data_IF_034467111976
#
_entry.id   IF_034467111976
#
_cell.length_a   1.000
_cell.length_b   1.000
_cell.length_c   1.000
_cell.angle_alpha   90.00
_cell.angle_beta   90.00
_cell.angle_gamma   90.00
#
_symmetry.space_group_name_H-M   'P 1'
#
loop_
_entity.id
_entity.type
_entity.pdbx_description
1 polymer ?
#
# COMPACT_ATOMS: atom_id res chain seq x y z
N UNK A 1 24.47 2.75 21.65
CA UNK A 1 25.14 2.85 20.04
C UNK A 1 24.32 3.74 19.40
N UNK A 2 24.75 4.81 18.95
CA UNK A 2 23.83 5.24 18.06
C UNK A 2 23.06 4.95 16.71
N UNK A 3 21.77 5.19 16.84
CA UNK A 3 20.87 4.28 16.15
C UNK A 3 21.33 4.72 14.80
N UNK A 4 22.20 5.65 14.21
CA UNK A 4 22.37 5.72 12.81
C UNK A 4 23.89 4.89 12.79
N UNK A 5 24.49 4.16 13.64
CA UNK A 5 25.87 3.25 13.72
C UNK A 5 25.14 2.14 13.76
N UNK A 6 24.00 1.42 13.98
CA UNK A 6 23.32 0.55 14.23
C UNK A 6 22.83 0.14 12.93
N UNK A 7 22.31 1.27 11.66
CA UNK A 7 21.90 1.15 10.82
C UNK A 7 23.03 0.99 9.59
N UNK A 8 24.30 1.62 9.71
CA UNK A 8 25.51 1.54 9.30
C UNK A 8 25.93 0.63 9.40
N UNK A 9 26.13 -0.49 10.07
CA UNK A 9 26.30 -1.65 10.77
C UNK A 9 25.89 -2.76 9.64
N UNK A 10 24.54 -2.38 9.63
CA UNK A 10 23.25 -3.78 9.11
C UNK A 10 23.68 -3.13 7.51
N UNK A 11 23.51 -1.81 7.16
CA UNK A 11 23.32 -1.55 5.68
C UNK A 11 24.30 -2.20 4.87
N UNK A 12 25.48 -2.92 5.28
CA UNK A 12 26.46 -3.46 4.26
C UNK A 12 25.87 -5.48 4.34
N UNK A 13 24.87 -5.66 5.06
CA UNK A 13 25.03 -6.68 4.52
C UNK A 13 23.52 -7.04 3.96
N UNK A 14 23.37 -5.95 3.31
CA UNK A 14 21.64 -5.07 2.04
C UNK A 14 21.97 -4.60 0.88
N UNK A 15 23.25 -4.55 0.71
CA UNK A 15 24.16 -4.32 -0.52
C UNK A 15 23.81 -5.38 -1.83
N UNK A 16 23.25 -4.66 -2.29
CA UNK A 16 23.63 -5.71 -3.79
C UNK A 16 25.02 -5.37 -4.61
N UNK A 17 25.20 -6.18 -5.65
CA UNK A 17 26.31 -6.48 -5.88
C UNK A 17 27.38 -4.91 -6.63
N UNK A 18 26.44 -3.79 -6.79
CA UNK A 18 26.88 -2.66 -7.11
C UNK A 18 26.69 -1.74 -6.11
N UNK A 19 26.55 -2.14 -4.91
CA UNK A 19 26.75 -1.16 -3.77
C UNK A 19 25.60 -0.92 -3.59
N UNK A 20 24.82 -1.18 -3.69
CA UNK A 20 23.17 -0.19 -4.09
C UNK A 20 21.94 -0.85 -3.13
N UNK A 21 21.57 -0.44 -2.92
CA UNK A 21 20.08 -0.84 -1.51
C UNK A 21 18.70 -0.49 -2.59
N UNK A 22 17.94 -1.21 -2.27
CA UNK A 22 16.30 -1.10 -2.99
C UNK A 22 15.81 0.05 -2.37
N UNK A 23 15.36 1.00 -2.79
CA UNK A 23 14.41 1.79 -2.24
C UNK A 23 13.06 0.72 -1.36
N UNK A 24 12.48 1.62 -0.54
CA UNK A 24 11.20 0.70 0.80
C UNK A 24 10.35 0.41 -0.25
N UNK A 25 9.48 0.79 -1.41
CA UNK A 25 8.85 0.85 -2.06
C UNK A 25 8.48 -0.13 -2.97
N UNK A 26 10.13 -0.27 -3.31
CA UNK A 26 10.65 -2.04 -3.94
C UNK A 26 10.67 -3.37 -3.32
N UNK A 27 11.63 -2.38 -2.16
CA UNK A 27 11.63 -3.81 -1.28
C UNK A 27 10.35 -4.23 -0.39
N UNK A 28 9.42 -3.62 -0.27
CA UNK A 28 8.25 -3.84 0.42
C UNK A 28 6.73 -3.73 -0.58
N UNK A 29 6.72 -3.79 -1.63
CA UNK A 29 5.77 -3.29 -2.74
C UNK A 29 4.20 -3.68 -1.64
N UNK A 30 4.18 -4.33 -0.76
CA UNK A 30 3.16 -4.85 -0.38
C UNK A 30 2.77 -3.98 1.15
N UNK A 31 3.63 -3.35 1.38
CA UNK A 31 3.40 -2.45 2.46
C UNK A 31 2.62 -0.65 2.38
N UNK A 32 1.36 -0.82 2.88
CA UNK A 32 0.87 0.22 2.35
C UNK A 32 1.58 1.39 3.69
N UNK A 33 0.79 2.77 2.90
CA UNK A 33 1.91 4.04 3.85
C UNK A 33 1.53 3.92 5.10
N UNK A 34 0.59 3.23 5.36
CA UNK A 34 -0.03 3.76 7.04
C UNK A 34 0.47 2.33 8.10
N UNK A 35 1.04 1.21 7.28
CA UNK A 35 1.35 -0.09 8.31
C UNK A 35 2.42 0.02 8.89
N UNK A 36 1.85 -0.37 10.25
CA UNK A 36 2.66 -0.64 11.35
C UNK A 36 3.98 -0.97 11.12
N UNK A 37 4.02 -1.87 10.22
CA UNK A 37 5.51 -2.39 9.44
C UNK A 37 6.25 -1.13 9.04
N UNK A 38 6.43 -0.25 8.95
CA UNK A 38 6.90 1.15 8.79
C UNK A 38 7.10 1.51 10.06
N UNK A 39 6.94 1.45 11.26
CA UNK A 39 6.65 2.02 12.41
C UNK A 39 7.43 0.66 13.65
N UNK A 40 7.19 0.09 13.46
CA UNK A 40 7.45 -1.40 14.10
C UNK A 40 7.98 -3.11 13.28
N UNK A 41 9.49 -3.22 12.98
CA UNK A 41 9.87 -4.24 12.28
C UNK A 41 10.71 -3.74 10.78
N UNK A 42 10.52 -4.97 10.60
CA UNK A 42 11.60 -4.83 8.74
C UNK A 42 11.68 -3.75 8.32
N UNK A 43 10.34 -2.90 8.00
CA UNK A 43 9.87 -2.11 7.44
C UNK A 43 10.55 -0.51 7.77
N UNK A 44 10.95 -0.36 9.56
CA UNK A 44 11.53 0.41 10.18
C UNK A 44 13.21 0.40 9.94
N UNK A 45 13.62 -0.86 10.01
CA UNK A 45 15.01 -1.02 9.58
C UNK A 45 15.57 -0.53 8.41
N UNK A 46 14.84 -1.15 7.54
CA UNK A 46 14.77 -0.68 6.30
C UNK A 46 14.93 0.88 5.75
N UNK A 47 13.92 1.38 6.48
CA UNK A 47 13.80 2.99 6.03
C UNK A 47 15.23 3.78 6.93
N UNK A 48 15.39 3.21 7.39
CA UNK A 48 16.51 3.93 8.45
C UNK A 48 17.96 3.37 8.20
N UNK A 49 18.43 2.06 7.06
CA UNK A 49 18.91 1.74 6.24
C UNK A 49 19.01 2.58 4.85
N UNK A 50 18.14 2.83 4.25
CA UNK A 50 17.90 3.41 3.00
C UNK A 50 18.04 4.67 3.30
N UNK A 51 17.54 5.88 4.28
CA UNK A 51 18.21 6.73 4.72
C UNK A 51 19.58 7.25 4.75
N UNK A 52 19.95 6.03 5.85
CA UNK A 52 21.99 6.02 6.08
C UNK A 52 22.78 5.93 4.91
N UNK A 53 22.03 4.86 4.13
CA UNK A 53 22.90 4.98 2.19
C UNK A 53 22.73 6.36 1.24
N UNK A 54 21.42 7.22 1.27
CA UNK A 54 21.20 8.16 0.77
C UNK A 54 21.97 9.15 1.63
N UNK A 55 22.52 9.02 2.81
CA UNK A 55 23.17 10.15 3.39
C UNK A 55 25.10 9.98 2.78
N UNK A 56 25.59 8.83 2.32
CA UNK A 56 26.38 8.37 2.00
C UNK A 56 26.66 8.82 0.66
N UNK A 57 25.56 9.19 -0.46
CA UNK A 57 25.58 9.13 -1.87
C UNK A 57 25.78 10.86 -1.65
N UNK A 58 26.63 11.39 -2.65
CA UNK A 58 26.47 13.06 -3.51
C UNK A 58 25.28 13.42 -3.14
N UNK A 59 25.40 15.07 -2.61
CA UNK A 59 23.92 15.28 -2.19
C UNK A 59 23.65 16.18 -3.63
N UNK A 60 24.66 15.81 -4.88
CA UNK A 60 24.09 16.34 -6.12
C UNK A 60 22.80 15.88 -6.94
N UNK A 61 22.71 16.45 -7.58
CA UNK A 61 20.82 16.19 -8.30
C UNK A 61 21.61 14.97 -9.27
N UNK A 62 22.68 15.08 -10.20
CA UNK A 62 22.83 14.20 -11.09
C UNK A 62 23.38 12.83 -10.21
N UNK A 63 23.83 12.70 -9.12
CA UNK A 63 23.81 11.32 -8.32
C UNK A 63 22.40 10.37 -7.74
N UNK A 64 21.60 11.68 -7.21
CA UNK A 64 20.01 10.95 -6.78
C UNK A 64 19.36 10.85 -7.69
N UNK A 65 19.25 11.15 -9.07
CA UNK A 65 18.62 11.04 -10.39
C UNK A 65 19.26 9.42 -10.57
N UNK A 66 20.64 9.63 -10.74
CA UNK A 66 21.23 8.02 -11.50
C UNK A 66 20.46 7.00 -10.26
N UNK A 67 20.52 7.15 -9.26
CA UNK A 67 19.86 6.53 -8.01
C UNK A 67 18.67 5.99 -8.25
N UNK A 68 17.82 6.75 -8.09
CA UNK A 68 16.24 6.69 -8.19
C UNK A 68 15.58 5.82 -9.86
N UNK A 69 16.67 6.32 -10.81
CA UNK A 69 16.57 5.50 -12.34
C UNK A 69 17.03 3.80 -12.54
N UNK A 70 17.69 3.01 -11.58
CA UNK A 70 18.36 2.09 -11.45
C UNK A 70 17.15 1.38 -10.90
N UNK A 71 16.08 2.03 -10.27
CA UNK A 71 14.97 1.34 -9.47
C UNK A 71 13.77 1.67 -10.15
N UNK A 72 12.71 0.47 -9.56
CA UNK A 72 11.34 0.48 -10.29
C UNK A 72 10.85 2.41 -9.72
N UNK A 73 10.06 3.34 -10.59
CA UNK A 73 9.73 4.49 -9.78
C UNK A 73 8.41 4.08 -8.81
N UNK A 74 8.54 5.40 -8.35
CA UNK A 74 8.18 4.95 -6.55
C UNK A 74 6.17 5.16 -6.62
N UNK A 75 4.94 4.23 -5.94
CA UNK A 75 4.24 4.79 -6.04
C UNK A 75 3.62 6.33 -5.86
N UNK A 76 3.04 6.84 -6.09
CA UNK A 76 2.29 8.15 -6.40
C UNK A 76 2.66 9.19 -4.82
N UNK A 77 2.08 7.85 -3.86
CA UNK A 77 1.88 8.31 -2.47
C UNK A 77 3.51 8.67 -1.39
N UNK A 78 4.46 8.29 -2.48
CA UNK A 78 5.74 8.15 -1.42
C UNK A 78 6.77 9.57 -2.95
N UNK A 79 6.11 10.14 -3.17
CA UNK A 79 6.30 11.88 -3.92
C UNK A 79 7.04 12.33 -2.92
N UNK A 80 7.20 12.74 -2.16
CA UNK A 80 7.48 13.33 -0.89
C UNK A 80 9.11 12.75 -0.03
N UNK A 81 8.66 11.53 -0.41
CA UNK A 81 9.87 10.50 -0.19
C UNK A 81 10.81 10.60 -1.07
N UNK A 82 10.65 11.03 -2.46
CA UNK A 82 11.46 10.92 -3.75
C UNK A 82 11.69 12.48 -3.78
N UNK A 83 11.00 13.63 -3.45
CA UNK A 83 11.22 14.81 -3.58
C UNK A 83 12.28 15.03 -2.89
N UNK A 84 12.70 14.64 -1.59
CA UNK A 84 13.47 14.46 -0.40
C UNK A 84 14.82 14.00 -0.61
N UNK A 85 14.67 12.71 -1.99
CA UNK A 85 15.98 12.00 -2.14
C UNK A 85 16.48 13.14 -3.12
N UNK A 86 15.97 13.93 -4.11
CA UNK A 86 16.04 14.69 -5.33
C UNK A 86 16.74 15.89 -4.22
N UNK A 87 16.26 16.72 -3.58
CA UNK A 87 16.32 17.22 -2.87
C UNK A 87 17.37 17.58 -1.49
N UNK A 88 18.33 17.01 -1.08
CA UNK A 88 18.27 16.37 0.44
C UNK A 88 19.16 17.92 0.87
N UNK A 89 19.24 19.12 0.51
CA UNK A 89 19.76 20.14 1.06
C UNK A 89 18.48 21.23 1.12
N UNK A 90 17.70 20.69 0.78
CA UNK A 90 15.77 21.77 0.68
C UNK A 90 15.90 21.42 2.73
N UNK A 91 16.46 22.38 3.22
CA UNK A 91 15.68 22.32 4.74
C UNK A 91 14.29 22.96 4.69
N UNK A 92 13.09 21.90 5.19
CA UNK A 92 11.92 21.87 5.43
C UNK A 92 11.77 23.91 6.13
N UNK A 93 10.69 24.30 5.90
CA UNK A 93 10.32 26.15 6.54
C UNK A 93 9.81 25.66 7.77
N UNK A 94 10.15 24.35 8.39
CA UNK A 94 10.39 23.89 9.92
C UNK A 94 11.46 23.86 10.69
N UNK A 95 12.41 23.54 9.65
CA UNK A 95 13.48 23.48 10.27
C UNK A 95 14.90 24.47 10.73
N UNK A 96 13.77 26.08 10.93
CA UNK A 96 14.40 26.68 11.35
C UNK A 96 13.80 27.06 12.93
N UNK A 97 13.63 26.31 13.67
CA UNK A 97 13.71 26.83 15.61
C UNK A 97 14.28 25.57 16.21
N UNK A 98 15.19 26.04 16.19
CA UNK A 98 15.96 25.45 17.70
C UNK A 98 17.27 26.39 18.21
N UNK A 99 16.34 26.96 18.53
CA UNK A 99 16.92 28.07 19.48
C UNK A 99 16.48 29.52 19.54
N UNK A 100 15.28 29.66 20.07
CA UNK A 100 14.61 30.58 21.09
C UNK A 100 13.20 30.59 21.71
N UNK A 101 13.30 30.40 22.74
CA UNK A 101 12.28 30.23 24.37
C UNK A 101 11.36 31.95 24.22
N UNK A 102 10.17 31.69 23.62
CA UNK A 102 9.00 32.14 23.68
C UNK A 102 8.05 31.50 23.36
N UNK A 103 6.77 31.17 24.13
CA UNK A 103 5.77 30.52 24.09
C UNK A 103 4.81 31.55 23.28
N UNK A 104 4.36 31.03 22.26
CA UNK A 104 3.24 31.21 20.99
C UNK A 104 2.79 30.31 20.05
N UNK A 105 1.83 30.19 20.82
CA UNK A 105 0.77 28.97 19.54
C UNK A 105 1.26 28.60 17.98
N UNK A 106 1.30 27.11 18.34
CA UNK A 106 2.00 25.97 17.18
C UNK A 106 0.83 26.31 16.04
N UNK A 107 1.24 27.34 14.92
CA UNK A 107 0.62 27.26 13.77
C UNK A 107 1.15 26.37 12.91
N UNK A 108 1.35 25.15 12.83
CA UNK A 108 2.25 24.15 11.88
C UNK A 108 1.96 24.56 10.59
N UNK A 109 2.92 25.10 9.77
CA UNK A 109 2.67 25.64 8.71
C UNK A 109 2.12 24.19 7.41
N UNK A 110 0.83 24.57 7.49
CA UNK A 110 0.95 23.92 6.22
C UNK A 110 0.90 23.63 5.05
N UNK A 111 1.66 23.20 4.28
CA UNK A 111 2.35 23.17 2.98
C UNK A 111 1.43 23.59 1.83
N UNK A 112 1.49 24.29 1.63
CA UNK A 112 1.09 25.29 0.27
C UNK A 112 0.59 23.93 -0.66
N UNK A 113 -0.90 23.21 -1.01
CA UNK A 113 -1.40 22.12 -1.47
C UNK A 113 -1.16 22.13 -2.62
N UNK A 114 -1.32 23.51 -3.54
CA UNK A 114 -0.55 23.69 -4.42
C UNK A 114 0.71 23.39 -4.91
N UNK A 115 1.68 23.57 -4.23
CA UNK A 115 2.61 23.47 -4.44
C UNK A 115 3.09 22.19 -4.25
N UNK A 116 2.50 21.03 -3.48
CA UNK A 116 2.42 19.66 -3.63
C UNK A 116 2.28 19.26 -4.58
N UNK A 117 1.11 19.52 -5.25
CA UNK A 117 0.38 19.22 -6.48
C UNK A 117 1.13 19.25 -7.12
N UNK A 118 1.99 20.48 -7.57
CA UNK A 118 2.60 20.41 -8.83
C UNK A 118 4.29 19.65 -8.86
N UNK A 119 4.52 19.72 -7.58
CA UNK A 119 5.83 19.19 -7.50
C UNK A 119 5.20 17.68 -7.38
N UNK A 120 4.14 16.77 -7.26
CA UNK A 120 3.96 15.49 -7.80
C UNK A 120 4.08 15.26 -9.13
N UNK A 121 3.11 16.24 -9.66
CA UNK A 121 2.97 16.57 -11.33
C UNK A 121 4.30 16.51 -11.59
N UNK A 122 5.18 17.15 -11.55
CA UNK A 122 6.76 17.41 -12.04
C UNK A 122 7.33 16.42 -12.08
N UNK A 123 7.62 15.27 -10.63
CA UNK A 123 7.77 14.00 -10.71
C UNK A 123 7.13 12.59 -11.39
N UNK A 124 5.90 12.84 -11.57
CA UNK A 124 5.47 11.85 -12.68
C UNK A 124 6.02 12.23 -13.91
N UNK A 125 5.52 13.59 -14.48
CA UNK A 125 6.53 13.94 -15.55
C UNK A 125 7.67 13.49 -15.59
N UNK A 126 8.81 13.64 -15.21
CA UNK A 126 9.71 12.87 -14.99
C UNK A 126 10.31 11.12 -15.11
N UNK A 127 9.16 10.68 -14.75
CA UNK A 127 8.40 9.20 -14.24
C UNK A 127 9.53 8.28 -13.07
N UNK A 128 9.44 9.25 -12.02
CA UNK A 128 10.37 9.35 -10.83
C UNK A 128 8.86 8.54 -10.28
N UNK A 129 7.82 8.84 -10.24
CA UNK A 129 6.75 8.16 -9.37
C UNK A 129 5.55 7.75 -10.23
N UNK A 130 4.94 6.97 -10.36
CA UNK A 130 3.99 5.92 -10.85
C UNK A 130 2.45 6.03 -10.52
N UNK A 131 1.30 5.74 -11.15
CA UNK A 131 0.35 5.22 -10.42
C UNK A 131 0.39 3.61 -10.92
N UNK A 132 -0.25 3.09 -9.77
CA UNK A 132 -0.62 1.68 -9.97
C UNK A 132 0.52 0.69 -9.88
N UNK A 133 1.54 1.21 -9.54
CA UNK A 133 2.77 0.34 -9.40
C UNK A 133 3.54 -0.10 -8.84
N UNK A 134 2.65 -0.53 -7.26
CA UNK A 134 3.35 -1.29 -6.53
C UNK A 134 2.91 -3.13 -6.59
N UNK A 135 1.65 -3.02 -7.48
CA UNK A 135 1.35 -4.12 -7.74
C UNK A 135 2.20 -4.60 -8.61
N UNK A 136 2.74 -4.07 -10.12
CA UNK A 136 3.75 -4.34 -10.99
C UNK A 136 4.80 -4.72 -10.21
N UNK A 137 5.55 -3.99 -9.14
CA UNK A 137 6.91 -4.22 -8.57
C UNK A 137 6.49 -5.71 -7.80
N UNK A 138 5.32 -5.73 -6.78
CA UNK A 138 4.93 -6.97 -6.29
C UNK A 138 5.01 -7.76 -7.02
N UNK A 139 4.34 -7.76 -8.08
CA UNK A 139 4.57 -9.10 -9.15
C UNK A 139 5.26 -9.52 -10.17
N UNK A 140 6.31 -8.59 -10.26
CA UNK A 140 7.89 -8.89 -10.85
C UNK A 140 8.90 -9.52 -10.22
N UNK A 141 8.48 -9.34 -8.81
CA UNK A 141 9.11 -10.19 -7.33
C UNK A 141 8.95 -11.59 -6.89
N UNK A 142 7.67 -12.27 -7.73
CA UNK A 142 7.13 -13.32 -7.39
C UNK A 142 7.72 -14.67 -8.45
N UNK A 143 7.94 -15.71 -8.24
CA UNK A 143 8.42 -16.78 -8.61
C UNK A 143 7.10 -17.96 -9.06
N UNK A 144 6.19 -17.43 -9.71
CA UNK A 144 4.77 -18.30 -9.82
C UNK A 144 3.91 -17.35 -8.90
N UNK A 145 2.43 -18.46 -8.32
CA UNK A 145 1.42 -18.05 -7.75
C UNK A 145 1.82 -18.66 -6.19
N UNK A 146 2.27 -17.85 -5.35
CA UNK A 146 2.25 -18.02 -3.78
C UNK A 146 0.64 -18.35 -3.42
N UNK A 147 0.25 -19.30 -2.67
CA UNK A 147 -1.48 -18.90 -2.30
C UNK A 147 -1.03 -18.61 -0.91
N UNK A 148 -2.05 -17.91 -0.43
CA UNK A 148 -2.28 -16.94 0.80
C UNK A 148 -2.37 -18.33 1.58
N UNK A 149 -2.97 -19.36 1.50
CA UNK A 149 -2.90 -20.36 2.50
C UNK A 149 -1.46 -21.10 2.90
N UNK A 150 -0.36 -20.31 2.17
CA UNK A 150 0.82 -21.05 2.81
C UNK A 150 1.19 -20.65 4.14
N UNK A 151 0.59 -19.29 4.12
CA UNK A 151 1.42 -18.82 5.42
C UNK A 151 0.13 -18.11 6.19
N UNK A 152 -0.94 -18.56 6.19
CA UNK A 152 -2.60 -18.48 6.80
C UNK A 152 -3.12 -19.56 6.20
N UNK A 153 -3.66 -19.74 8.08
CA UNK A 153 -3.96 -21.12 8.14
C UNK A 153 -5.91 -20.64 7.93
N UNK A 154 -6.61 -19.74 8.17
CA UNK A 154 -7.45 -19.43 7.23
C UNK A 154 -7.69 -18.26 6.31
N UNK A 155 -8.79 -18.02 5.95
CA UNK A 155 -8.94 -16.63 4.80
C UNK A 155 -9.13 -15.26 5.66
N UNK A 156 -9.75 -15.45 6.59
CA UNK A 156 -9.69 -14.47 7.34
C UNK A 156 -8.61 -13.90 7.90
N UNK A 157 -7.30 -14.73 8.21
CA UNK A 157 -6.33 -14.33 8.74
C UNK A 157 -5.29 -13.19 7.67
N UNK A 158 -5.92 -14.03 6.61
CA UNK A 158 -5.02 -13.51 5.23
C UNK A 158 -5.47 -12.16 4.90
N UNK A 159 -6.91 -11.69 4.74
CA UNK A 159 -7.65 -11.02 4.22
C UNK A 159 -7.57 -9.67 5.88
N UNK A 160 -7.25 -9.90 7.07
CA UNK A 160 -7.22 -9.20 8.23
C UNK A 160 -5.25 -8.58 8.07
N UNK A 161 -4.77 -9.79 8.28
CA UNK A 161 -3.15 -9.28 7.89
C UNK A 161 -2.50 -9.47 7.14
N UNK A 162 -3.24 -9.75 6.19
CA UNK A 162 -2.15 -9.67 5.19
C UNK A 162 -2.82 -8.66 3.50
N UNK A 163 -3.93 -8.10 3.98
CA UNK A 163 -5.45 -7.72 2.80
C UNK A 163 -4.62 -6.51 1.80
N UNK A 164 -3.21 -6.18 1.64
CA UNK A 164 -2.71 -5.93 0.31
C UNK A 164 -2.31 -6.51 -0.22
N UNK A 165 -1.41 -7.63 0.13
CA UNK A 165 -0.81 -8.77 -0.82
C UNK A 165 -1.71 -9.65 -1.32
N UNK A 166 -2.90 -9.82 -0.31
CA UNK A 166 -4.07 -10.88 -0.59
C UNK A 166 -4.50 -9.75 -1.73
N UNK A 167 -5.01 -8.49 -1.96
CA UNK A 167 -5.42 -7.57 -2.81
C UNK A 167 -4.41 -8.01 -4.08
N UNK A 168 -2.96 -8.18 -4.02
CA UNK A 168 -2.49 -7.82 -5.64
C UNK A 168 -2.31 -9.82 -5.73
N UNK A 169 -2.77 -10.28 -4.79
CA UNK A 169 -2.65 -11.96 -5.60
C UNK A 169 -3.42 -12.02 -5.77
N UNK A 170 -4.97 -11.43 -6.06
CA UNK A 170 -6.40 -11.53 -6.31
C UNK A 170 -6.25 -10.95 -7.58
N UNK A 171 -5.74 -9.81 -7.72
CA UNK A 171 -5.65 -9.44 -9.39
C UNK A 171 -4.59 -10.30 -10.32
N UNK A 172 -3.86 -10.94 -9.40
CA UNK A 172 -3.23 -12.06 -10.31
C UNK A 172 -3.72 -13.09 -10.72
N UNK A 173 -4.50 -13.70 -9.40
CA UNK A 173 -5.05 -14.68 -10.05
C UNK A 173 -6.32 -14.17 -11.07
N UNK A 174 -6.99 -13.25 -10.90
CA UNK A 174 -7.82 -12.75 -11.75
C UNK A 174 -7.29 -12.63 -13.40
N UNK A 175 -6.20 -12.19 -13.45
CA UNK A 175 -5.23 -12.39 -15.02
C UNK A 175 -5.66 -13.98 -15.60
N UNK A 176 -5.17 -14.77 -14.52
CA UNK A 176 -4.51 -16.08 -14.81
C UNK A 176 -5.88 -16.60 -15.44
N UNK A 177 -7.09 -15.97 -14.51
CA UNK A 177 -8.43 -16.80 -14.66
C UNK A 177 -8.67 -16.31 -16.53
N UNK A 178 -8.66 -15.08 -17.00
CA UNK A 178 -8.76 -15.02 -18.05
C UNK A 178 -7.88 -15.50 -19.38
N UNK A 179 -6.44 -16.25 -18.95
CA UNK A 179 -5.77 -17.25 -19.78
C UNK A 179 -6.37 -18.31 -20.29
N UNK A 180 -5.86 -19.06 -21.54
CA UNK A 180 -6.13 -19.99 -21.66
C UNK A 180 -5.63 -21.17 -20.60
N UNK A 181 -6.07 -22.28 -20.18
CA UNK A 181 -5.36 -23.30 -19.35
C UNK A 181 -5.89 -23.05 -17.64
N UNK A 182 -5.93 -22.25 -17.90
CA UNK A 182 -6.75 -22.20 -16.20
C UNK A 182 -7.02 -23.05 -15.23
N UNK A 183 -6.73 -23.57 -14.53
CA UNK A 183 -6.94 -25.06 -13.82
C UNK A 183 -6.76 -24.41 -12.00
N UNK A 184 -8.04 -24.29 -11.69
CA UNK A 184 -7.43 -23.86 -9.66
C UNK A 184 -6.51 -24.76 -9.11
N UNK A 185 -6.02 -24.97 -8.15
CA UNK A 185 -5.13 -25.29 -7.30
C UNK A 185 -6.38 -26.19 -6.36
N UNK A 186 -5.41 -27.45 -5.25
CA UNK A 186 -6.43 -27.89 -4.86
C UNK A 186 -6.40 -27.12 -3.71
N UNK A 187 -7.85 -26.52 -3.02
CA UNK A 187 -7.70 -26.02 -1.54
C UNK A 187 -7.74 -26.17 -0.55
N UNK A 188 -7.08 -26.12 0.80
CA UNK A 188 -7.14 -26.94 1.79
C UNK A 188 -8.52 -26.59 2.51
N UNK A 189 -8.68 -27.30 3.56
CA UNK A 189 -9.92 -27.30 3.95
C UNK A 189 -10.14 -26.39 4.72
N UNK A 190 -9.15 -25.36 5.37
CA UNK A 190 -9.15 -24.25 6.10
C UNK A 190 -10.11 -22.81 5.17
N UNK A 191 -9.61 -23.41 3.91
CA UNK A 191 -10.00 -22.66 2.65
C UNK A 191 -10.91 -23.41 1.86
N UNK A 192 -11.82 -24.00 1.99
CA UNK A 192 -13.04 -24.79 1.50
C UNK A 192 -14.49 -23.55 0.92
N UNK A 193 -14.39 -22.61 2.04
CA UNK A 193 -15.63 -21.50 1.89
C UNK A 193 -15.24 -20.74 0.54
N UNK A 194 -13.83 -20.37 0.24
CA UNK A 194 -13.08 -19.86 -0.54
C UNK A 194 -13.06 -20.28 -2.18
N UNK A 195 -13.38 -21.95 -2.06
CA UNK A 195 -12.74 -23.00 -3.31
C UNK A 195 -13.72 -22.25 -4.82
N UNK A 196 -15.34 -22.63 -4.54
CA UNK A 196 -15.36 -21.84 -5.74
C UNK A 196 -15.65 -20.58 -6.31
N UNK A 197 -15.01 -19.48 -5.85
CA UNK A 197 -14.83 -18.02 -5.61
C UNK A 197 -13.29 -18.13 -6.62
N UNK A 198 -12.56 -19.08 -5.72
CA UNK A 198 -11.44 -19.19 -6.63
C UNK A 198 -10.82 -19.75 -7.91
N UNK A 199 -12.26 -20.78 -8.17
CA UNK A 199 -12.31 -21.64 -9.50
C UNK A 199 -13.01 -20.80 -10.15
N UNK A 200 -14.41 -19.63 -10.19
CA UNK A 200 -15.05 -19.22 -11.16
C UNK A 200 -15.15 -18.11 -11.53
N UNK A 201 -14.14 -17.24 -10.48
CA UNK A 201 -14.44 -16.08 -10.04
C UNK A 201 -15.78 -15.15 -9.75
N UNK A 202 -16.55 -16.15 -9.46
CA UNK A 202 -17.77 -15.64 -8.43
C UNK A 202 -17.88 -15.61 -7.22
N UNK A 203 -18.23 -14.71 -6.53
CA UNK A 203 -18.37 -14.93 -4.85
C UNK A 203 -19.67 -15.76 -4.64
N UNK A 204 -20.25 -15.01 -5.15
CA UNK A 204 -22.23 -14.92 -5.09
C UNK A 204 -22.25 -16.76 -4.20
N UNK A 205 -23.65 -16.44 -3.61
CA UNK A 205 -24.08 -15.53 -2.57
C UNK A 205 -23.31 -15.11 -1.28
N UNK A 206 -23.01 -13.82 -1.80
CA UNK A 206 -21.81 -13.36 0.33
C UNK A 206 -22.72 -13.20 1.21
N UNK A 207 -22.61 -13.48 2.38
CA UNK A 207 -23.18 -13.08 3.44
C UNK A 207 -22.17 -11.89 4.29
N UNK A 208 -22.86 -10.94 4.25
CA UNK A 208 -22.11 -9.89 4.60
C UNK A 208 -21.90 -10.12 6.35
N UNK A 209 -22.49 -10.86 7.17
CA UNK A 209 -22.16 -11.01 8.64
C UNK A 209 -20.71 -11.67 8.88
N UNK A 210 -20.64 -12.36 7.78
CA UNK A 210 -19.63 -12.98 7.99
C UNK A 210 -17.93 -12.06 7.29
N UNK A 211 -18.57 -10.73 7.43
CA UNK A 211 -17.12 -10.05 7.46
C UNK A 211 -16.02 -10.18 6.06
N UNK A 212 -14.78 -11.00 7.28
CA UNK A 212 -13.32 -11.13 6.86
C UNK A 212 -13.39 -12.18 5.78
N UNK A 213 -14.28 -13.35 5.88
CA UNK A 213 -14.92 -13.95 5.37
C UNK A 213 -15.08 -14.08 3.48
N UNK A 214 -16.03 -12.84 4.27
CA UNK A 214 -16.80 -12.21 2.89
C UNK A 214 -15.77 -11.32 2.05
N UNK A 215 -14.89 -10.72 2.63
CA UNK A 215 -13.89 -9.81 1.98
C UNK A 215 -13.05 -11.10 1.27
N UNK A 216 -12.42 -12.04 1.96
CA UNK A 216 -11.68 -13.34 0.99
C UNK A 216 -12.22 -13.77 0.08
N UNK A 217 -13.49 -14.03 0.15
CA UNK A 217 -14.03 -14.67 -1.31
C UNK A 217 -13.94 -14.07 -2.21
N UNK A 218 -14.42 -12.47 -2.17
CA UNK A 218 -14.64 -11.14 -2.81
C UNK A 218 -13.09 -11.34 -3.67
N UNK A 219 -12.23 -11.24 -2.56
CA UNK A 219 -10.75 -11.21 -3.05
C UNK A 219 -10.28 -12.68 -3.95
N UNK A 220 -10.77 -13.77 -3.55
CA UNK A 220 -10.63 -15.03 -4.37
C UNK A 220 -11.26 -15.05 -5.69
N UNK A 221 -12.52 -14.29 -5.68
CA UNK A 221 -13.14 -13.88 -7.02
C UNK A 221 -12.54 -12.90 -7.58
N UNK A 222 -11.91 -12.01 -7.21
CA UNK A 222 -10.96 -11.09 -8.19
C UNK A 222 -11.60 -9.36 -8.38
N UNK A 223 -12.47 -9.67 -7.62
CA UNK A 223 -13.67 -8.23 -7.43
C UNK A 223 -14.60 -8.41 -6.35
N UNK A 224 -13.71 -7.31 -5.26
CA UNK A 224 -14.05 -6.71 -4.23
C UNK A 224 -15.81 -5.94 -4.54
N UNK A 225 -16.38 -6.32 -4.01
CA UNK A 225 -17.67 -5.12 -4.04
C UNK A 225 -17.71 -4.71 -3.13
N UNK A 226 -18.23 -3.04 -3.30
CA UNK A 226 -18.48 -1.80 -2.41
C UNK A 226 -19.78 -2.81 -1.50
N UNK A 227 -19.86 -1.92 -0.66
CA UNK A 227 -21.00 -2.16 0.87
C UNK A 227 -22.41 -1.73 0.11
N UNK A 228 -22.34 -1.01 -0.69
CA UNK A 228 -24.21 -0.45 -1.31
C UNK A 228 -24.37 -1.24 -2.57
N UNK A 229 -23.37 -2.09 -3.30
CA UNK A 229 -23.78 -3.27 -3.84
C UNK A 229 -24.62 -4.43 -3.09
N UNK A 230 -24.23 -4.30 -2.13
CA UNK A 230 -24.66 -5.40 -0.96
C UNK A 230 -25.99 -5.51 -0.41
N UNK A 231 -26.28 -3.76 -0.86
CA UNK A 231 -27.50 -3.13 -0.22
C UNK A 231 -27.35 -2.94 1.49
N UNK A 232 -26.04 -2.42 1.84
CA UNK A 232 -25.86 -2.44 3.07
C UNK A 232 -25.86 -0.77 3.47
N UNK A 233 -25.88 -0.43 4.53
CA UNK A 233 -25.72 1.12 5.13
C UNK A 233 -24.35 1.70 5.57
N UNK A 234 -24.20 2.99 6.05
CA UNK A 234 -23.29 3.35 6.82
C UNK A 234 -23.90 3.14 8.22
N UNK A 235 -24.85 2.64 8.24
CA UNK A 235 -25.03 2.18 10.02
C UNK A 235 -24.47 0.96 10.53
N UNK A 236 -24.60 0.05 9.17
CA UNK A 236 -24.10 -1.27 9.45
C UNK A 236 -22.53 -1.22 9.55
N UNK A 237 -21.67 -0.09 9.40
CA UNK A 237 -20.44 0.21 9.76
C UNK A 237 -20.75 0.01 11.45
N UNK A 238 -19.28 -0.39 11.97
CA UNK A 238 -19.31 -0.52 13.46
C UNK A 238 -17.80 -0.21 13.88
N UNK A 239 -16.91 0.66 13.21
CA UNK A 239 -15.42 0.28 13.34
C UNK A 239 -14.77 -0.17 14.37
N UNK A 240 -14.89 -1.71 14.11
CA UNK A 240 -14.61 -2.79 14.84
C UNK A 240 -13.33 -3.34 13.85
N UNK A 241 -12.62 -3.42 14.57
CA UNK A 241 -11.07 -4.22 14.47
C UNK A 241 -11.07 -5.74 14.55
N UNK A 242 -12.45 -6.53 15.32
CA UNK A 242 -12.43 -7.40 15.95
C UNK A 242 -12.81 -8.56 14.67
N UNK A 243 -12.33 -10.01 15.23
CA UNK A 243 -12.55 -11.00 13.56
C UNK A 243 -14.00 -10.92 13.46
N UNK A 244 -14.77 -10.94 14.24
CA UNK A 244 -16.01 -10.56 14.03
C UNK A 244 -17.17 -9.17 13.75
N UNK A 245 -15.88 -8.57 13.21
CA UNK A 245 -16.27 -7.31 12.37
C UNK A 245 -17.36 -7.72 11.09
N UNK A 246 -18.16 -6.47 10.92
CA UNK A 246 -19.11 -7.00 9.50
C UNK A 246 -18.19 -6.50 8.38
N UNK A 247 -19.26 -6.77 6.81
CA UNK A 247 -18.66 -6.57 5.77
C UNK A 247 -17.70 -5.02 5.81
N UNK A 248 -18.58 -4.29 6.33
CA UNK A 248 -18.42 -2.24 5.87
C UNK A 248 -17.20 -2.17 6.12
N UNK A 249 -16.43 -2.79 8.00
CA UNK A 249 -15.51 -2.63 8.80
C UNK A 249 -14.40 -3.25 7.68
N UNK A 250 -14.13 -4.45 7.09
CA UNK A 250 -13.95 -5.85 6.36
C UNK A 250 -13.21 -4.53 5.11
N UNK A 251 -14.19 -3.89 4.22
CA UNK A 251 -14.25 -3.07 3.27
C UNK A 251 -13.39 -1.71 3.38
N UNK A 252 -13.38 -1.38 4.59
CA UNK A 252 -12.64 -0.20 5.01
C UNK A 252 -11.66 -0.75 5.36
N UNK A 253 -11.02 -1.84 6.12
CA UNK A 253 -9.75 -2.42 6.16
C UNK A 253 -9.19 -2.66 4.40
N UNK A 254 -9.54 -3.33 3.84
CA UNK A 254 -9.50 -3.45 2.12
C UNK A 254 -8.99 -2.00 1.34
N UNK A 255 -10.08 -1.17 1.70
CA UNK A 255 -9.89 0.23 0.79
C UNK A 255 -8.48 1.03 1.65
N UNK A 256 -8.35 0.80 2.75
CA UNK A 256 -7.08 1.82 3.68
C UNK A 256 -5.51 0.78 2.59
N UNK A 257 -5.91 -0.54 2.57
CA UNK A 257 -4.91 -0.94 1.76
C UNK A 257 -4.61 -1.38 0.36
N UNK A 258 -5.78 -0.87 -0.41
CA UNK A 258 -5.79 -1.25 -2.06
C UNK A 258 -5.19 -0.22 -3.04
N UNK A 259 -5.50 1.02 -2.34
CA UNK A 259 -4.86 1.84 -3.42
C UNK A 259 -3.77 2.83 -2.73
N UNK A 260 -3.23 2.95 -4.14
CA UNK A 260 -2.03 3.93 -3.86
C UNK A 260 -2.05 5.49 -4.12
N UNK A 261 -3.11 5.76 -4.97
CA UNK A 261 -3.68 7.01 -5.03
C UNK A 261 -5.05 7.26 -5.36
N UNK A 262 -5.97 8.56 -5.78
CA UNK A 262 -6.57 8.80 -5.56
C UNK A 262 -7.60 8.44 -7.21
N UNK A 263 -6.75 8.43 -8.08
CA UNK A 263 -7.22 8.01 -9.55
C UNK A 263 -7.93 6.77 -9.29
N UNK A 264 -7.32 5.30 -8.96
CA UNK A 264 -7.73 4.28 -8.93
C UNK A 264 -9.04 3.86 -7.56
N UNK A 265 -8.79 4.35 -6.84
CA UNK A 265 -10.16 4.85 -5.96
C UNK A 265 -11.07 5.46 -6.78
N UNK A 266 -10.90 6.56 -7.14
CA UNK A 266 -11.90 6.98 -8.20
C UNK A 266 -12.71 6.40 -9.82
N UNK A 267 -12.09 5.41 -9.97
CA UNK A 267 -12.68 4.43 -10.60
C UNK A 267 -13.35 3.49 -10.55
N UNK A 268 -12.83 3.04 -8.91
CA UNK A 268 -13.25 1.94 -8.42
C UNK A 268 -15.00 2.64 -8.03
N UNK A 269 -14.72 3.81 -7.26
CA UNK A 269 -15.61 4.21 -7.00
C UNK A 269 -17.11 4.74 -8.17
N UNK A 270 -16.34 4.68 -9.60
CA UNK A 270 -17.23 4.97 -10.90
C UNK A 270 -17.93 3.78 -10.94
N UNK A 271 -17.06 2.81 -11.01
CA UNK A 271 -17.81 1.13 -11.40
C UNK A 271 -18.45 0.95 -10.65
N UNK A 272 -18.44 1.08 -9.26
CA UNK A 272 -19.42 0.54 -8.29
C UNK A 272 -20.52 1.36 -7.79
N UNK A 273 -20.76 2.70 -8.60
CA UNK A 273 -21.78 3.69 -8.36
C UNK A 273 -21.91 3.84 -7.25
N UNK A 274 -20.82 4.90 -6.27
CA UNK A 274 -20.89 5.09 -4.93
C UNK A 274 -22.44 5.64 -4.83
N UNK A 275 -23.23 5.71 -3.65
CA UNK A 275 -24.42 6.80 -3.54
C UNK A 275 -23.50 7.85 -2.91
N UNK A 276 -24.15 8.97 -3.14
CA UNK A 276 -24.30 10.53 -2.80
C UNK A 276 -23.73 10.35 -0.81
N UNK A 277 -25.11 9.50 0.02
CA UNK A 277 -24.27 9.59 1.00
C UNK A 277 -23.31 8.88 1.39
N UNK A 278 -22.33 7.82 0.97
CA UNK A 278 -20.73 7.65 0.79
C UNK A 278 -19.93 8.35 0.59
N UNK A 279 -19.76 9.38 -0.31
CA UNK A 279 -18.71 9.99 -0.71
C UNK A 279 -17.92 10.65 0.58
N UNK A 280 -18.67 11.57 1.66
CA UNK A 280 -18.39 12.11 2.72
C UNK A 280 -17.41 11.19 4.18
N UNK A 281 -17.65 9.65 3.77
CA UNK A 281 -17.13 8.35 4.68
C UNK A 281 -16.24 7.96 4.05
N UNK A 282 -16.04 8.07 2.67
CA UNK A 282 -15.08 7.37 1.54
C UNK A 282 -13.51 8.67 1.90
N UNK A 283 -14.16 10.03 1.42
CA UNK A 283 -12.51 10.86 1.58
C UNK A 283 -12.13 10.40 3.08
N UNK A 284 -12.87 10.47 3.99
CA UNK A 284 -12.49 10.26 5.56
C UNK A 284 -11.88 8.68 6.10
N UNK A 285 -12.53 7.96 5.09
CA UNK A 285 -11.67 6.74 5.59
C UNK A 285 -10.70 6.21 4.56
N UNK A 286 -10.62 6.65 3.18
CA UNK A 286 -9.61 6.26 2.40
C UNK A 286 -8.73 7.49 1.86
N UNK A 287 -7.60 7.93 3.07
CA UNK A 287 -7.13 9.07 2.42
C UNK A 287 -6.14 8.79 1.30
N UNK A 288 -6.46 8.91 0.28
CA UNK A 288 -5.19 8.94 -0.91
C UNK A 288 -5.21 10.17 -1.45
N UNK A 289 -4.00 10.92 -1.35
CA UNK A 289 -3.40 12.12 -2.34
C UNK A 289 -3.57 11.72 -3.53
#
# INVERSE_FOLDING_TARGET
MDWKESCRSRLREHLDAHGDIAPPWERFPDYERYTIGWRMGSGEDWLGMWWVFLEQLAPDRETRVAYLRRHPPAPINWAEAVHKVLHPTEKRADDEDGDEEDGGEEDGGEEDPSAAAARRSALLEQGFIAVDVSFRIWLSQQDGVRWPWESYETPEKAARYNTREFWFWSRQVAELRRGDGWAPPAVPEGWRACATALASGDADPIEPRDGLLSLARLLCAGDVKAPWQLGLELADFADSFDDDMGYVDAFRLWGMSAFDDAHQLRRYLEATRVPPGWEAWIAEQFPVD
#
